data_IF_801123368080
#
_entry.id   IF_801123368080
#
_cell.length_a   1.000
_cell.length_b   1.000
_cell.length_c   1.000
_cell.angle_alpha   90.00
_cell.angle_beta   90.00
_cell.angle_gamma   90.00
#
_symmetry.space_group_name_H-M   'P 1'
#
loop_
_entity.id
_entity.type
_entity.pdbx_description
1 polymer ?
#
# COMPACT_ATOMS: atom_id res chain seq x y z
N UNK A 1 32.88 -0.41 -9.09
CA UNK A 1 31.73 -1.61 -7.86
C UNK A 1 30.33 -0.73 -7.69
N UNK A 2 29.72 -2.00 -8.00
CA UNK A 2 27.74 -1.37 -8.49
C UNK A 2 28.02 -1.04 -6.97
N UNK A 3 26.44 0.06 -6.84
CA UNK A 3 25.67 0.49 -5.25
C UNK A 3 25.58 -0.73 -4.63
N UNK A 4 25.14 -2.00 -4.83
CA UNK A 4 25.14 -2.75 -3.92
C UNK A 4 26.78 -3.41 -3.38
N UNK A 5 27.42 -3.73 -4.52
CA UNK A 5 28.75 -4.09 -3.70
C UNK A 5 29.50 -3.17 -2.96
N UNK A 6 29.39 -1.76 -3.01
CA UNK A 6 29.29 -1.02 -1.73
C UNK A 6 28.99 -1.21 -0.78
N UNK A 7 27.99 -1.22 -0.64
CA UNK A 7 26.44 -1.26 0.53
C UNK A 7 27.85 -2.41 1.30
N UNK A 8 28.10 -3.63 0.58
CA UNK A 8 28.48 -5.12 1.16
C UNK A 8 29.78 -4.69 1.76
N UNK A 9 30.80 -3.87 0.94
CA UNK A 9 32.27 -4.14 1.60
C UNK A 9 31.83 -2.98 2.24
N UNK A 10 30.93 -1.69 2.79
CA UNK A 10 31.54 -0.92 3.65
C UNK A 10 30.50 -1.71 5.15
N UNK A 11 29.61 -2.30 5.00
CA UNK A 11 29.05 -3.54 5.64
C UNK A 11 30.12 -3.85 6.63
N UNK A 12 30.93 -4.99 6.02
CA UNK A 12 32.03 -5.67 6.08
C UNK A 12 33.06 -5.58 6.98
N UNK A 13 33.60 -4.00 6.42
CA UNK A 13 34.49 -3.45 6.90
C UNK A 13 33.98 -2.93 8.52
N UNK A 14 32.68 -2.39 8.81
CA UNK A 14 32.49 -2.34 10.12
C UNK A 14 32.23 -3.74 10.55
N UNK A 15 31.93 -4.84 10.21
CA UNK A 15 31.93 -6.28 10.80
C UNK A 15 30.83 -6.36 11.08
N UNK A 16 29.67 -5.80 10.77
CA UNK A 16 28.06 -6.20 10.59
C UNK A 16 28.01 -7.48 9.27
N UNK A 17 26.38 -8.54 10.05
CA UNK A 17 26.05 -8.67 9.35
C UNK A 17 24.93 -8.09 8.91
N UNK A 18 23.94 -8.91 7.63
CA UNK A 18 23.35 -8.13 7.27
C UNK A 18 21.57 -7.44 8.01
N UNK A 19 21.51 -8.63 9.17
CA UNK A 19 20.18 -8.51 10.16
C UNK A 19 20.79 -7.38 11.04
N UNK A 20 22.01 -6.89 10.88
CA UNK A 20 22.60 -5.66 12.27
C UNK A 20 22.83 -4.83 10.95
N UNK A 21 22.47 -4.65 9.66
CA UNK A 21 22.40 -4.03 8.64
C UNK A 21 21.16 -3.39 8.50
N UNK A 22 20.13 -4.21 8.81
CA UNK A 22 18.93 -4.02 8.68
C UNK A 22 18.33 -3.11 9.94
N UNK A 23 18.12 -3.82 10.98
CA UNK A 23 18.02 -3.37 12.54
C UNK A 23 18.73 -2.16 12.64
N UNK A 24 19.82 -2.29 11.93
CA UNK A 24 20.22 -0.39 12.16
C UNK A 24 19.75 0.63 11.17
N UNK A 25 19.16 0.71 10.78
CA UNK A 25 18.55 1.28 9.45
C UNK A 25 16.73 1.01 9.39
N UNK A 26 16.09 0.29 10.53
CA UNK A 26 14.74 -0.02 10.54
C UNK A 26 14.28 -1.15 9.93
N UNK A 27 14.82 -1.68 8.56
CA UNK A 27 14.51 -2.42 7.32
C UNK A 27 14.48 -4.21 7.78
N UNK A 28 14.39 -4.63 7.23
CA UNK A 28 14.42 -6.04 7.52
C UNK A 28 15.75 -6.81 6.49
N UNK A 29 16.20 -7.57 7.16
CA UNK A 29 17.47 -8.20 6.68
C UNK A 29 17.42 -8.47 5.19
N UNK A 30 16.21 -8.84 4.64
CA UNK A 30 15.64 -8.69 3.10
C UNK A 30 15.90 -8.23 2.21
N UNK A 31 15.74 -6.91 2.90
CA UNK A 31 15.45 -5.44 1.87
C UNK A 31 17.49 -5.25 1.47
N UNK A 32 17.78 -5.17 2.85
CA UNK A 32 19.70 -5.24 2.11
C UNK A 32 20.04 -6.16 1.93
N UNK A 33 19.55 -7.23 1.69
CA UNK A 33 19.97 -8.77 1.45
C UNK A 33 19.88 -8.19 -0.85
N UNK A 34 18.54 -7.87 -0.70
CA UNK A 34 18.29 -7.50 -1.92
C UNK A 34 19.23 -6.15 -2.71
N UNK A 35 19.64 -5.12 -1.63
CA UNK A 35 20.34 -4.13 -2.16
C UNK A 35 21.90 -4.50 -2.40
N UNK A 36 22.47 -5.60 -1.27
CA UNK A 36 23.96 -6.12 -1.99
C UNK A 36 23.82 -6.90 -2.79
N UNK A 37 23.01 -7.35 -3.69
CA UNK A 37 22.58 -7.90 -4.55
C UNK A 37 22.67 -7.27 -5.55
N UNK A 38 22.16 -5.95 -5.98
CA UNK A 38 21.93 -4.78 -7.06
C UNK A 38 20.43 -5.56 -7.46
N UNK A 39 19.65 -6.15 -6.71
CA UNK A 39 17.98 -6.43 -6.92
C UNK A 39 17.06 -5.19 -7.07
N UNK A 40 17.48 -4.49 -6.06
CA UNK A 40 16.67 -3.45 -5.30
C UNK A 40 17.72 -2.04 -5.16
N UNK A 41 16.98 -1.12 -5.77
CA UNK A 41 17.72 0.17 -5.46
C UNK A 41 17.60 0.55 -3.85
N UNK A 42 18.27 0.75 -2.95
CA UNK A 42 18.12 1.84 -1.97
C UNK A 42 17.08 3.07 -2.12
N UNK A 43 16.05 3.10 -1.27
CA UNK A 43 15.24 4.91 -1.27
C UNK A 43 16.38 5.92 -1.07
N UNK A 44 15.78 6.82 -1.62
CA UNK A 44 16.47 8.77 -1.47
C UNK A 44 16.81 8.64 0.24
N UNK A 45 16.24 8.32 1.01
CA UNK A 45 15.96 8.40 2.79
C UNK A 45 17.06 7.21 3.54
N UNK A 46 17.10 6.28 3.07
CA UNK A 46 18.14 4.73 3.30
C UNK A 46 19.63 5.28 2.49
N UNK A 47 19.73 6.47 1.40
CA UNK A 47 20.66 6.19 1.45
C UNK A 47 21.66 7.48 1.99
N UNK A 48 20.66 8.69 2.41
CA UNK A 48 21.18 9.20 3.51
C UNK A 48 21.56 8.51 4.73
N UNK A 49 21.03 7.96 5.80
CA UNK A 49 20.92 7.00 6.53
C UNK A 49 22.42 5.98 6.04
N UNK A 50 22.40 4.86 5.22
CA UNK A 50 24.01 4.70 5.05
C UNK A 50 24.90 5.77 4.88
N UNK A 51 24.67 7.13 4.17
CA UNK A 51 25.90 7.83 4.08
C UNK A 51 26.34 8.16 5.48
N UNK A 52 25.75 8.83 6.13
CA UNK A 52 25.39 8.56 7.87
C UNK A 52 26.48 8.05 8.67
N UNK A 53 25.96 6.89 8.76
CA UNK A 53 26.09 5.48 8.84
C UNK A 53 27.93 5.02 8.88
N UNK A 54 28.18 5.15 7.42
CA UNK A 54 29.13 4.61 7.09
C UNK A 54 30.66 6.07 6.73
N UNK A 55 29.83 7.32 7.18
CA UNK A 55 30.60 8.43 6.83
C UNK A 55 31.16 8.30 5.57
N UNK A 56 30.30 8.12 4.40
CA UNK A 56 31.05 8.56 3.16
C UNK A 56 29.80 9.25 2.79
N UNK A 57 30.04 10.10 1.84
CA UNK A 57 28.82 11.09 0.68
C UNK A 57 28.23 10.27 0.00
N UNK A 58 27.16 10.61 0.07
CA UNK A 58 25.85 9.46 -0.65
C UNK A 58 26.26 9.37 -2.39
N UNK A 59 27.02 10.65 -3.17
CA UNK A 59 27.32 10.22 -4.32
C UNK A 59 28.52 9.84 -4.69
N UNK A 60 29.12 9.15 -3.13
CA UNK A 60 30.22 8.30 -3.32
C UNK A 60 29.52 6.52 -3.84
N UNK A 61 28.18 6.48 -2.65
CA UNK A 61 27.54 5.19 -2.71
C UNK A 61 27.08 5.10 -4.37
N UNK A 62 26.50 6.08 -5.10
CA UNK A 62 25.85 6.08 -6.05
C UNK A 62 27.33 5.74 -7.52
N UNK A 63 27.93 6.86 -7.44
CA UNK A 63 29.16 6.62 -8.55
C UNK A 63 29.24 5.57 -8.72
N UNK A 64 29.69 4.72 -10.08
CA UNK A 64 30.52 3.44 -10.42
C UNK A 64 32.26 3.88 -10.17
N UNK A 65 32.80 4.87 -10.40
CA UNK A 65 33.78 5.60 -10.78
C UNK A 65 34.59 5.79 -9.30
N UNK A 66 33.74 6.05 -8.20
CA UNK A 66 34.04 7.08 -7.39
C UNK A 66 35.16 5.74 -6.20
N UNK A 67 35.93 5.82 -6.05
CA UNK A 67 36.74 5.16 -5.03
C UNK A 67 36.40 5.23 -3.43
N UNK A 68 36.09 4.46 -2.62
CA UNK A 68 35.79 4.10 -1.41
C UNK A 68 37.07 5.00 -0.47
N UNK A 69 37.26 6.35 -0.56
CA UNK A 69 38.11 6.92 0.29
C UNK A 69 37.43 7.50 1.89
N UNK A 70 37.67 6.44 2.81
CA UNK A 70 37.20 7.75 4.22
C UNK A 70 37.62 8.43 4.65
N UNK A 71 37.32 9.42 5.23
CA UNK A 71 37.52 10.68 6.14
C UNK A 71 38.26 10.00 7.19
N UNK A 72 39.93 9.64 7.68
CA UNK A 72 40.53 10.27 8.79
C UNK A 72 40.44 11.41 9.51
N UNK A 73 40.51 11.74 10.88
CA UNK A 73 39.82 12.97 11.67
C UNK A 73 40.95 14.19 11.08
N UNK A 74 41.05 14.98 11.11
CA UNK A 74 41.23 16.50 11.78
C UNK A 74 42.73 16.65 11.40
N UNK A 75 42.36 18.42 10.58
CA UNK A 75 43.50 19.11 10.58
C UNK A 75 43.40 20.39 9.36
N UNK A 76 43.23 21.46 10.10
CA UNK A 76 43.44 22.94 9.51
C UNK A 76 44.68 22.23 8.30
N UNK A 77 44.42 23.24 6.93
CA UNK A 77 45.51 24.08 6.35
C UNK A 77 44.58 23.85 5.12
N UNK A 78 44.86 25.59 4.80
CA UNK A 78 44.35 26.12 3.60
C UNK A 78 45.46 25.96 2.46
N UNK A 79 44.99 25.60 1.12
CA UNK A 79 46.26 25.37 -0.15
C UNK A 79 46.46 26.90 -0.44
N UNK A 80 47.76 26.97 -1.13
CA UNK A 80 48.81 28.34 -1.27
C UNK A 80 47.92 28.56 -2.43
N UNK A 81 48.28 30.48 -2.83
CA UNK A 81 48.51 30.54 -4.22
C UNK A 81 47.30 31.69 -4.79
N UNK A 82 47.71 32.50 -4.34
CA UNK A 82 47.05 33.68 -4.74
C UNK A 82 47.49 35.00 -4.26
N UNK A 83 48.50 35.49 -4.74
CA UNK A 83 49.61 36.81 -4.09
C UNK A 83 49.11 37.78 -4.13
N UNK A 84 48.87 38.95 -3.60
CA UNK A 84 49.45 40.45 -3.15
C UNK A 84 47.95 41.27 -2.58
N UNK A 85 48.66 41.54 -0.83
CA UNK A 85 48.66 42.66 -0.62
C UNK A 85 47.27 43.22 0.81
N UNK A 86 47.44 43.67 1.59
CA UNK A 86 46.48 43.61 3.05
C UNK A 86 45.89 45.47 2.81
N UNK A 87 44.19 45.49 3.26
CA UNK A 87 44.10 46.34 4.29
C UNK A 87 42.87 46.13 4.92
N UNK A 88 42.96 45.68 6.18
CA UNK A 88 42.52 45.84 7.80
C UNK A 88 40.99 46.53 7.40
N UNK A 89 40.16 45.87 8.45
CA UNK A 89 39.00 46.02 9.12
C UNK A 89 38.06 44.87 9.77
N UNK A 90 39.12 44.26 11.18
CA UNK A 90 38.37 43.59 11.82
C UNK A 90 37.07 43.66 12.43
N UNK A 91 36.44 44.17 12.78
CA UNK A 91 35.31 44.54 13.61
C UNK A 91 33.95 44.78 13.23
N UNK A 92 33.67 44.15 12.14
CA UNK A 92 31.97 44.12 11.74
C UNK A 92 31.57 42.84 10.96
N UNK A 93 32.87 41.90 10.71
CA UNK A 93 32.28 40.44 10.21
C UNK A 93 31.65 39.28 11.45
N UNK A 94 32.78 39.74 12.73
CA UNK A 94 32.12 38.87 14.47
C UNK A 94 30.81 39.43 14.69
N UNK A 95 30.30 40.70 14.50
CA UNK A 95 28.88 41.26 15.13
C UNK A 95 28.01 40.73 14.16
N UNK A 96 28.25 40.58 12.66
CA UNK A 96 26.74 39.65 12.14
C UNK A 96 27.05 38.68 12.71
N UNK A 97 27.76 37.69 12.63
CA UNK A 97 28.01 36.27 12.55
C UNK A 97 27.35 36.29 13.87
N UNK A 98 27.80 37.30 15.47
CA UNK A 98 27.22 36.67 16.37
C UNK A 98 25.60 37.48 16.25
N UNK A 99 25.06 37.81 15.67
CA UNK A 99 23.64 38.50 15.89
C UNK A 99 23.05 37.08 14.59
N UNK A 100 23.31 36.59 13.99
CA UNK A 100 22.92 35.39 13.04
C UNK A 100 22.81 34.02 14.05
N UNK A 101 23.78 34.12 14.75
CA UNK A 101 23.90 32.91 15.61
C UNK A 101 22.69 33.31 16.57
N UNK A 102 22.88 34.07 17.39
CA UNK A 102 21.49 34.79 18.33
C UNK A 102 19.95 34.47 17.65
N UNK A 103 19.87 35.21 16.41
CA UNK A 103 18.78 34.67 15.69
C UNK A 103 18.03 33.45 15.36
N UNK A 104 19.27 32.63 15.15
CA UNK A 104 19.01 31.02 15.14
C UNK A 104 18.60 30.45 16.86
N UNK A 105 19.26 30.76 17.79
CA UNK A 105 18.91 30.04 18.70
C UNK A 105 17.26 30.72 19.41
N UNK A 106 17.19 31.91 19.13
CA UNK A 106 15.97 32.31 19.59
C UNK A 106 14.65 31.69 18.15
N UNK A 107 15.00 31.43 17.20
CA UNK A 107 14.13 30.52 15.99
C UNK A 107 14.24 29.34 16.85
N UNK A 108 15.03 28.66 16.88
CA UNK A 108 15.05 26.80 17.60
C UNK A 108 14.39 27.00 18.92
N UNK A 109 14.70 27.88 19.87
CA UNK A 109 13.82 27.77 21.01
C UNK A 109 12.43 28.07 20.47
N UNK A 110 11.80 28.80 19.54
CA UNK A 110 10.47 29.51 19.56
C UNK A 110 9.77 28.15 18.68
N UNK A 111 10.57 27.18 17.98
CA UNK A 111 10.06 26.16 17.11
C UNK A 111 10.28 24.79 18.33
N UNK A 112 10.99 24.98 19.18
CA UNK A 112 11.16 23.79 20.08
C UNK A 112 9.59 23.82 21.14
N UNK A 113 9.01 25.57 21.27
CA UNK A 113 8.16 25.75 22.46
C UNK A 113 6.72 25.39 21.46
N UNK A 114 6.26 25.91 19.83
CA UNK A 114 5.40 25.32 19.43
C UNK A 114 5.49 23.97 19.62
N UNK A 115 6.43 23.10 19.43
CA UNK A 115 6.51 21.68 18.83
C UNK A 115 6.14 21.31 20.45
N UNK A 116 6.25 21.85 21.96
CA UNK A 116 6.18 21.09 22.85
C UNK A 116 4.70 21.43 23.19
N UNK A 117 4.09 22.68 22.50
CA UNK A 117 2.74 23.33 22.81
C UNK A 117 1.55 22.42 21.62
N UNK A 118 1.85 21.66 20.98
CA UNK A 118 1.54 20.70 19.86
C UNK A 118 1.61 19.30 20.35
N UNK A 119 2.43 19.06 21.24
CA UNK A 119 2.46 17.70 22.35
C UNK A 119 1.47 18.04 22.89
N UNK A 120 1.39 18.71 23.36
CA UNK A 120 0.77 18.92 25.34
C UNK A 120 -0.78 19.16 24.35
N UNK A 121 -1.33 19.22 23.33
CA UNK A 121 -2.36 19.72 23.10
C UNK A 121 -2.90 18.20 22.24
N UNK A 122 -1.85 17.78 21.39
CA UNK A 122 -2.18 16.15 21.33
C UNK A 122 -2.80 15.22 22.31
N UNK A 123 -1.79 15.78 23.63
CA UNK A 123 -2.08 14.98 24.82
C UNK A 123 -3.63 15.06 25.52
N UNK A 124 -3.95 16.38 25.07
CA UNK A 124 -5.22 16.71 26.08
C UNK A 124 -6.19 15.94 25.17
N UNK A 125 -5.90 15.96 23.94
CA UNK A 125 -7.09 15.73 23.24
C UNK A 125 -7.03 13.76 23.07
N UNK A 126 -5.49 13.24 23.53
CA UNK A 126 -5.90 11.30 23.64
C UNK A 126 -5.89 11.37 25.56
N UNK A 127 -5.81 12.38 25.83
CA UNK A 127 -7.02 11.92 27.32
C UNK A 127 -8.53 12.21 27.20
N UNK A 128 -9.11 13.41 26.55
CA UNK A 128 -10.44 13.34 26.42
C UNK A 128 -10.79 11.98 26.08
N UNK A 129 -10.22 11.26 24.61
CA UNK A 129 -10.57 10.52 24.19
C UNK A 129 -10.69 9.05 24.82
N UNK A 130 -9.47 9.26 25.77
CA UNK A 130 -9.78 7.98 27.06
C UNK A 130 -10.47 8.27 27.84
N UNK A 131 -10.89 9.33 28.33
CA UNK A 131 -11.84 9.49 29.08
C UNK A 131 -13.21 9.13 28.56
N UNK A 132 -13.54 9.46 27.46
CA UNK A 132 -14.55 8.76 26.41
C UNK A 132 -14.86 7.16 26.38
N UNK A 133 -13.28 6.71 26.14
CA UNK A 133 -13.71 5.46 25.69
C UNK A 133 -13.39 4.21 26.63
N UNK A 134 -12.81 4.49 28.26
CA UNK A 134 -12.89 3.52 29.15
C UNK A 134 -11.35 2.92 29.09
N UNK A 135 -11.37 2.34 30.02
CA UNK A 135 -9.48 1.61 29.80
C UNK A 135 -10.19 0.24 29.14
N UNK A 136 -9.65 0.49 27.61
CA UNK A 136 -9.98 -0.85 26.69
C UNK A 136 -8.79 -1.14 26.60
N UNK A 137 -8.69 -2.61 27.44
CA UNK A 137 -7.71 -3.57 27.55
C UNK A 137 -8.02 -4.04 26.06
N UNK A 138 -6.70 -3.66 25.12
CA UNK A 138 -6.74 -4.29 24.15
C UNK A 138 -5.85 -5.39 23.93
N UNK A 139 -6.76 -6.74 23.31
CA UNK A 139 -6.17 -8.28 23.95
C UNK A 139 -5.79 -8.08 22.03
N UNK A 140 -4.49 -8.46 22.08
CA UNK A 140 -4.40 -9.10 21.30
C UNK A 140 -3.62 -10.69 20.88
N UNK A 141 -4.77 -11.62 20.30
CA UNK A 141 -4.05 -12.87 20.62
C UNK A 141 -3.33 -13.40 19.62
N UNK A 142 -2.31 -13.87 20.53
CA UNK A 142 -0.84 -14.49 19.67
C UNK A 142 -1.08 -15.53 18.33
N UNK A 143 -0.96 -15.38 17.72
CA UNK A 143 -1.26 -16.10 16.87
C UNK A 143 -0.25 -17.45 16.71
N UNK A 144 0.25 -17.95 17.94
CA UNK A 144 0.72 -19.18 17.72
C UNK A 144 -0.11 -20.03 18.74
N UNK A 145 -0.75 -21.07 18.42
CA UNK A 145 -1.73 -22.19 19.06
C UNK A 145 -2.89 -22.06 18.73
N UNK A 146 -3.67 -23.14 17.75
CA UNK A 146 -5.37 -23.17 18.50
C UNK A 146 -5.82 -23.13 19.35
N UNK A 147 -6.24 -22.31 20.30
CA UNK A 147 -7.32 -21.80 20.81
C UNK A 147 -8.37 -20.51 20.58
N UNK A 148 -9.28 -21.02 19.79
CA UNK A 148 -9.64 -19.33 19.90
C UNK A 148 -10.82 -19.78 21.09
N UNK A 149 -10.30 -18.72 22.05
CA UNK A 149 -10.63 -19.31 23.55
C UNK A 149 -12.23 -18.64 24.07
N UNK A 150 -12.87 -17.75 23.84
CA UNK A 150 -13.76 -17.00 24.50
C UNK A 150 -15.20 -17.32 24.03
N UNK A 151 -15.32 -17.84 22.26
CA UNK A 151 -16.74 -17.80 22.01
C UNK A 151 -16.90 -19.47 22.41
N UNK A 152 -18.58 -19.68 22.02
CA UNK A 152 -18.76 -21.14 21.83
C UNK A 152 -19.00 -20.93 20.37
N UNK A 153 -19.50 -20.70 19.55
CA UNK A 153 -19.82 -21.21 18.55
C UNK A 153 -20.21 -19.19 17.39
N UNK A 154 -19.41 -19.72 16.51
CA UNK A 154 -19.48 -18.25 15.44
C UNK A 154 -19.81 -18.89 13.98
N UNK A 155 -19.86 -17.73 13.35
CA UNK A 155 -19.97 -18.30 12.15
C UNK A 155 -20.10 -16.69 11.46
N UNK A 156 -19.58 -16.72 10.22
CA UNK A 156 -19.43 -15.28 9.35
C UNK A 156 -19.33 -15.44 7.96
N UNK A 157 -20.39 -15.01 7.26
CA UNK A 157 -20.05 -14.96 5.60
C UNK A 157 -20.47 -13.42 5.47
N UNK A 158 -19.33 -13.18 4.50
CA UNK A 158 -18.91 -11.79 3.43
C UNK A 158 -19.23 -12.45 1.97
N UNK A 159 -19.86 -11.56 1.71
CA UNK A 159 -20.30 -11.36 -0.09
C UNK A 159 -20.03 -10.33 -0.17
N UNK A 160 -20.13 -9.69 -1.69
CA UNK A 160 -20.97 -8.14 -2.21
C UNK A 160 -21.94 -8.10 -2.02
N UNK A 161 -21.81 -6.67 -1.71
CA UNK A 161 -23.31 -6.12 -1.44
C UNK A 161 -24.22 -5.79 -2.60
N UNK A 162 -24.99 -6.30 -2.52
CA UNK A 162 -26.37 -6.37 -4.10
C UNK A 162 -26.72 -4.49 -4.06
N UNK A 163 -26.38 -3.62 -2.90
CA UNK A 163 -27.33 -2.44 -2.96
C UNK A 163 -26.06 -1.66 -3.12
N UNK A 164 -24.98 -2.16 -2.85
CA UNK A 164 -23.57 -1.51 -2.91
C UNK A 164 -22.44 -2.08 -3.56
N UNK A 165 -22.61 -2.41 -4.68
CA UNK A 165 -21.21 -3.32 -5.32
C UNK A 165 -20.05 -2.68 -5.20
N UNK A 166 -19.64 -1.85 -4.20
CA UNK A 166 -18.38 -1.21 -3.89
C UNK A 166 -18.00 -1.20 -2.90
N UNK A 167 -18.99 -2.11 -2.06
CA UNK A 167 -19.18 -2.33 -0.25
C UNK A 167 -19.22 -4.15 -0.41
N UNK A 168 -18.71 -4.67 0.54
CA UNK A 168 -18.88 -6.05 1.41
C UNK A 168 -19.45 -5.90 2.10
N UNK A 169 -20.63 -6.74 2.19
CA UNK A 169 -21.73 -7.13 3.18
C UNK A 169 -21.25 -8.55 4.00
N UNK A 170 -20.78 -7.97 5.79
CA UNK A 170 -20.71 -8.76 6.13
C UNK A 170 -21.68 -9.28 7.14
N UNK A 171 -21.89 -10.74 7.10
CA UNK A 171 -23.30 -11.35 8.42
C UNK A 171 -22.32 -11.98 9.11
N UNK A 172 -22.54 -11.87 10.39
CA UNK A 172 -21.26 -12.30 11.51
C UNK A 172 -22.54 -13.26 12.40
N UNK A 173 -22.24 -14.11 13.12
CA UNK A 173 -22.80 -14.50 14.52
C UNK A 173 -22.42 -14.87 15.16
N UNK A 174 -22.10 -14.65 16.45
CA UNK A 174 -20.57 -15.35 17.81
C UNK A 174 -21.90 -15.77 18.56
N UNK A 175 -21.48 -16.72 19.65
CA UNK A 175 -21.80 -17.11 21.18
C UNK A 175 -21.02 -17.02 22.04
N UNK A 176 -20.86 -15.74 22.91
CA UNK A 176 -19.79 -15.57 23.88
C UNK A 176 -20.29 -16.86 25.03
N UNK A 177 -18.87 -17.59 25.38
CA UNK A 177 -19.08 -18.69 26.71
C UNK A 177 -19.20 -17.68 27.78
N UNK A 178 -19.56 -16.60 28.43
CA UNK A 178 -19.99 -15.82 29.05
C UNK A 178 -20.38 -14.61 28.87
N UNK A 179 -22.43 -14.20 29.23
CA UNK A 179 -22.66 -12.87 29.15
C UNK A 179 -23.28 -12.96 30.45
N UNK A 180 -22.74 -11.38 30.61
CA UNK A 180 -23.04 -10.90 31.72
C UNK A 180 -24.47 -10.50 31.62
N UNK A 181 -25.68 -10.64 32.92
CA UNK A 181 -26.26 -9.69 32.75
C UNK A 181 -26.69 -8.00 32.35
N UNK A 182 -27.65 -7.73 31.44
CA UNK A 182 -27.40 -6.30 30.94
C UNK A 182 -26.16 -5.93 29.92
N UNK A 183 -25.59 -6.49 29.14
CA UNK A 183 -24.76 -6.81 28.66
C UNK A 183 -25.68 -5.87 27.49
N UNK A 184 -24.64 -4.76 26.50
CA UNK A 184 -25.23 -4.44 25.10
C UNK A 184 -24.20 -4.91 24.42
N UNK A 185 -24.62 -5.38 22.88
CA UNK A 185 -23.35 -6.14 21.93
C UNK A 185 -23.18 -5.29 20.63
N UNK A 186 -21.99 -4.84 20.34
CA UNK A 186 -22.02 -4.43 18.59
C UNK A 186 -21.07 -5.48 17.93
N UNK A 187 -21.26 -5.56 16.67
CA UNK A 187 -20.13 -5.89 15.46
C UNK A 187 -19.51 -4.57 15.27
N UNK A 188 -17.87 -4.77 15.30
CA UNK A 188 -16.70 -3.87 14.86
C UNK A 188 -16.12 -4.49 13.83
N UNK A 189 -15.72 -3.84 12.75
CA UNK A 189 -15.30 -4.80 11.69
C UNK A 189 -14.41 -3.69 11.46
N UNK A 190 -12.69 -3.50 11.61
CA UNK A 190 -11.18 -3.15 11.58
C UNK A 190 -10.42 -3.16 10.55
N UNK A 191 -9.98 -2.39 9.61
CA UNK A 191 -9.26 -2.22 8.62
C UNK A 191 -8.45 -1.68 8.59
N UNK A 192 -6.99 -1.80 9.32
CA UNK A 192 -5.76 -0.46 9.66
C UNK A 192 -6.54 0.47 10.37
N UNK A 193 -6.61 1.32 10.13
CA UNK A 193 -6.92 2.80 11.10
C UNK A 193 -8.53 3.07 10.98
N UNK A 194 -9.32 2.05 10.04
CA UNK A 194 -10.50 2.19 9.69
C UNK A 194 -11.49 1.30 10.48
N UNK A 195 -12.80 1.57 10.87
CA UNK A 195 -13.54 0.73 11.29
C UNK A 195 -14.87 1.07 11.39
N UNK A 196 -16.05 -0.11 11.21
CA UNK A 196 -17.55 0.27 11.19
C UNK A 196 -17.40 -0.50 11.96
N UNK A 197 -19.53 0.07 12.37
CA UNK A 197 -19.87 -0.84 13.47
C UNK A 197 -21.10 -1.05 13.39
N UNK A 198 -22.59 -2.24 13.92
CA UNK A 198 -23.36 -2.32 13.75
C UNK A 198 -23.94 -2.72 15.11
N UNK A 199 -25.05 -2.60 15.64
CA UNK A 199 -25.10 -2.97 17.20
C UNK A 199 -25.93 -4.75 16.82
N UNK A 200 -25.96 -5.73 17.54
CA UNK A 200 -25.86 -6.48 17.69
C UNK A 200 -27.38 -7.30 17.90
N UNK A 201 -27.96 -8.24 16.82
CA UNK A 201 -29.47 -8.73 17.57
C UNK A 201 -28.63 -9.69 18.34
N UNK A 202 -30.00 -9.59 19.62
CA UNK A 202 -29.76 -10.67 20.63
C UNK A 202 -30.84 -12.03 20.24
N UNK A 203 -30.34 -13.31 20.60
CA UNK A 203 -31.09 -14.21 19.99
C UNK A 203 -30.29 -15.47 20.41
N UNK A 204 -30.29 -15.70 21.53
CA UNK A 204 -29.83 -16.86 22.21
C UNK A 204 -27.91 -16.63 21.57
N UNK A 205 -27.12 -15.76 21.74
CA UNK A 205 -25.97 -14.84 20.71
C UNK A 205 -26.32 -14.30 20.09
N UNK A 206 -25.29 -13.51 19.45
CA UNK A 206 -25.15 -12.17 18.92
C UNK A 206 -24.87 -12.11 17.23
N UNK A 207 -26.16 -11.98 16.89
CA UNK A 207 -25.81 -11.58 15.11
C UNK A 207 -25.77 -10.58 14.60
N UNK A 208 -25.51 -10.08 13.47
CA UNK A 208 -24.77 -8.27 13.55
C UNK A 208 -25.10 -8.57 11.62
N UNK A 209 -25.54 -7.49 10.78
CA UNK A 209 -25.03 -7.56 9.18
C UNK A 209 -24.29 -5.89 8.85
N UNK A 210 -23.71 -5.63 8.16
CA UNK A 210 -22.71 -3.96 8.26
C UNK A 210 -22.44 -4.46 6.65
N UNK A 211 -22.76 -3.34 5.81
CA UNK A 211 -21.93 -3.20 4.82
C UNK A 211 -20.74 -2.10 5.03
N UNK A 212 -19.42 -2.55 4.94
CA UNK A 212 -18.24 -1.70 4.51
C UNK A 212 -17.46 -1.90 3.26
N UNK A 213 -17.05 -0.45 3.25
CA UNK A 213 -16.20 -0.37 1.91
C UNK A 213 -15.12 -1.48 1.70
N UNK A 214 -14.91 -1.92 0.29
CA UNK A 214 -14.10 -3.24 -0.25
C UNK A 214 -12.96 -2.52 -0.08
N UNK A 215 -12.62 -3.26 1.35
CA UNK A 215 -11.27 -3.62 1.77
C UNK A 215 -10.57 -4.78 1.48
N UNK A 216 -9.16 -5.01 1.30
CA UNK A 216 -8.50 -6.25 1.11
C UNK A 216 -8.41 -7.22 2.62
N UNK A 217 -8.28 -6.61 3.53
CA UNK A 217 -7.95 -6.96 4.86
C UNK A 217 -8.60 -6.57 5.66
N UNK A 218 -9.32 -7.40 6.79
CA UNK A 218 -10.57 -6.81 8.15
C UNK A 218 -10.51 -7.94 8.70
N UNK A 219 -10.69 -7.42 10.48
CA UNK A 219 -10.85 -8.12 11.33
C UNK A 219 -12.48 -8.09 11.86
N UNK A 220 -13.28 -8.68 12.35
CA UNK A 220 -14.44 -8.72 12.79
C UNK A 220 -14.62 -8.72 14.45
N UNK A 221 -15.02 -7.95 15.24
CA UNK A 221 -14.85 -8.13 16.45
C UNK A 221 -16.46 -8.18 17.35
N UNK A 222 -16.26 -8.78 18.31
CA UNK A 222 -17.76 -8.65 19.15
C UNK A 222 -16.97 -7.52 20.04
N UNK A 223 -18.10 -6.82 20.33
CA UNK A 223 -17.62 -5.54 21.50
C UNK A 223 -19.02 -5.94 22.46
N UNK A 224 -18.80 -6.27 23.89
CA UNK A 224 -19.67 -6.53 24.75
C UNK A 224 -19.26 -5.20 25.76
N UNK A 225 -20.06 -4.96 26.16
CA UNK A 225 -20.33 -3.44 27.04
C UNK A 225 -21.47 -3.67 28.01
N UNK A 226 -20.66 -3.66 29.60
CA UNK A 226 -21.18 -3.92 30.51
C UNK A 226 -21.84 -2.63 31.15
N UNK A 227 -22.50 -2.95 32.32
CA UNK A 227 -23.41 -2.32 33.14
C UNK A 227 -22.64 -0.70 33.62
N UNK A 228 -20.99 -1.45 33.95
CA UNK A 228 -20.41 -0.64 34.47
C UNK A 228 -19.61 0.14 33.40
N UNK A 229 -19.70 0.36 31.85
CA UNK A 229 -19.16 0.60 31.03
C UNK A 229 -17.71 -0.10 30.77
N UNK A 230 -17.62 -0.95 31.31
CA UNK A 230 -16.52 -2.29 30.89
C UNK A 230 -16.51 -2.69 29.13
N UNK A 231 -15.71 -2.51 28.82
CA UNK A 231 -15.17 -3.07 27.69
C UNK A 231 -14.94 -4.25 27.39
N UNK A 232 -15.16 -5.54 26.25
CA UNK A 232 -14.90 -7.00 26.28
C UNK A 232 -14.82 -6.73 24.61
N UNK A 233 -13.68 -6.66 24.08
CA UNK A 233 -13.38 -6.98 22.48
C UNK A 233 -13.43 -8.48 22.37
N UNK A 234 -13.84 -9.28 21.66
CA UNK A 234 -13.30 -10.82 21.23
C UNK A 234 -13.52 -10.76 19.85
N UNK A 235 -12.24 -11.12 19.04
CA UNK A 235 -12.36 -11.77 17.82
C UNK A 235 -12.99 -12.33 17.83
N UNK A 236 -13.88 -12.25 16.47
CA UNK A 236 -14.86 -13.28 15.64
C UNK A 236 -13.58 -14.12 14.44
N UNK A 237 -13.28 -13.26 13.89
CA UNK A 237 -12.67 -13.97 12.74
C UNK A 237 -11.86 -12.40 12.28
N UNK A 238 -10.61 -13.18 11.44
CA UNK A 238 -10.12 -12.05 9.93
C UNK A 238 -9.77 -12.79 9.06
N UNK A 239 -10.09 -12.19 7.81
CA UNK A 239 -9.96 -12.04 6.44
C UNK A 239 -9.15 -11.58 5.69
N UNK A 240 -8.66 -11.89 4.91
CA UNK A 240 -7.83 -11.51 3.76
C UNK A 240 -7.85 -12.00 2.12
N UNK A 241 -6.79 -11.11 1.19
CA UNK A 241 -7.11 -11.01 0.11
C UNK A 241 -8.60 -11.15 -0.55
N UNK A 242 -8.94 -10.19 -0.17
CA UNK A 242 -10.56 -10.02 -0.24
C UNK A 242 -10.54 -9.65 -2.08
N UNK A 243 -9.99 -8.79 -2.48
CA UNK A 243 -9.90 -8.15 -3.38
C UNK A 243 -9.62 -9.31 -4.62
N UNK A 244 -8.68 -10.47 -4.23
CA UNK A 244 -8.76 -11.82 -5.13
C UNK A 244 -10.14 -12.53 -5.24
N UNK A 245 -10.32 -12.49 -3.90
CA UNK A 245 -11.78 -13.34 -3.95
C UNK A 245 -13.03 -13.00 -4.32
N UNK A 246 -13.56 -11.41 -4.63
CA UNK A 246 -14.12 -10.77 -4.80
C UNK A 246 -14.13 -9.65 -5.87
N UNK A 247 -13.28 -9.88 -7.02
CA UNK A 247 -13.05 -9.37 -8.17
C UNK A 247 -12.52 -10.57 -9.06
N UNK A 248 -12.92 -9.78 -10.90
CA UNK A 248 -12.13 -10.83 -11.35
C UNK A 248 -10.60 -10.10 -12.06
N UNK A 249 -9.91 -11.14 -12.13
CA UNK A 249 -8.77 -10.24 -13.21
C UNK A 249 -8.64 -10.81 -14.56
N UNK A 250 -8.54 -9.41 -14.96
CA UNK A 250 -9.18 -9.66 -16.85
C UNK A 250 -7.47 -9.06 -17.15
N UNK A 251 -7.08 -9.89 -18.18
CA UNK A 251 -5.61 -9.68 -19.28
C UNK A 251 -6.60 -9.75 -20.52
N UNK A 252 -5.53 -9.18 -21.31
CA UNK A 252 -5.61 -9.36 -22.75
C UNK A 252 -4.49 -9.07 -23.43
N UNK A 253 -4.84 -9.77 -24.80
CA UNK A 253 -3.45 -9.82 -25.90
C UNK A 253 -3.53 -10.67 -27.21
N UNK A 254 -3.09 -10.09 -28.03
CA UNK A 254 -3.27 -10.84 -29.31
C UNK A 254 -2.15 -12.40 -29.31
N UNK A 255 -3.05 -13.14 -29.85
CA UNK A 255 -2.68 -14.23 -30.25
C UNK A 255 -2.40 -14.39 -31.35
N UNK A 256 -3.12 -14.12 -32.11
CA UNK A 256 -2.12 -13.51 -33.57
C UNK A 256 -2.90 -11.76 -34.02
N UNK A 257 -1.96 -11.32 -35.25
CA UNK A 257 -2.27 -10.55 -35.75
C UNK A 257 -2.05 -9.16 -34.74
N UNK A 258 -2.83 -8.13 -35.03
CA UNK A 258 -2.31 -6.99 -34.07
C UNK A 258 -2.52 -5.44 -34.28
N UNK A 259 -2.25 -4.61 -34.35
CA UNK A 259 -2.20 -2.73 -34.77
C UNK A 259 -0.88 -3.44 -35.78
N UNK A 260 -1.72 -2.36 -37.11
CA UNK A 260 -0.48 -2.92 -38.70
C UNK A 260 -0.64 -1.66 -38.95
N UNK A 261 0.52 -0.78 -39.77
CA UNK A 261 0.28 0.25 -40.08
C UNK A 261 0.56 -0.29 -42.08
N UNK A 262 -0.27 0.23 -42.95
CA UNK A 262 0.73 0.29 -44.65
C UNK A 262 -0.21 0.99 -45.48
N UNK A 263 0.65 1.32 -46.08
CA UNK A 263 0.03 2.15 -47.00
C UNK A 263 -1.15 3.58 -46.73
N UNK A 264 -0.20 3.75 -45.48
CA UNK A 264 -0.84 5.22 -44.73
C UNK A 264 -2.02 4.70 -43.97
N UNK A 265 -2.35 3.81 -43.86
CA UNK A 265 -3.92 3.28 -43.16
C UNK A 265 -3.20 2.59 -42.17
N UNK A 266 -4.34 2.37 -40.75
CA UNK A 266 -3.79 1.60 -39.81
C UNK A 266 -5.04 0.87 -39.92
N UNK A 267 -4.47 -0.59 -39.44
CA UNK A 267 -5.52 -1.79 -39.54
C UNK A 267 -5.67 -2.49 -37.57
N UNK A 268 -6.43 -2.83 -37.57
CA UNK A 268 -6.25 -3.59 -36.16
C UNK A 268 -7.55 -4.83 -36.55
N UNK A 269 -6.39 -5.48 -36.77
CA UNK A 269 -7.46 -7.06 -36.68
C UNK A 269 -6.17 -8.15 -36.57
N UNK A 270 -7.03 -9.19 -35.96
CA UNK A 270 -6.37 -10.71 -35.59
C UNK A 270 -7.07 -11.24 -34.41
N UNK A 271 -6.71 -12.62 -34.08
CA UNK A 271 -7.53 -13.13 -32.89
C UNK A 271 -7.21 -13.01 -31.30
N UNK A 272 -7.97 -12.00 -30.95
CA UNK A 272 -7.58 -11.45 -29.56
C UNK A 272 -8.05 -12.41 -28.57
N UNK A 273 -6.94 -12.80 -27.36
CA UNK A 273 -7.30 -13.19 -26.29
C UNK A 273 -7.60 -12.86 -25.31
N UNK A 274 -8.55 -13.07 -24.53
CA UNK A 274 -9.17 -12.13 -23.20
C UNK A 274 -8.79 -13.60 -22.26
N UNK A 275 -7.81 -13.22 -21.07
CA UNK A 275 -7.82 -14.36 -20.19
C UNK A 275 -8.55 -13.61 -18.85
N UNK A 276 -9.75 -14.43 -18.34
CA UNK A 276 -10.36 -14.04 -17.16
C UNK A 276 -9.84 -15.07 -15.79
N UNK A 277 -10.01 -14.78 -14.78
CA UNK A 277 -9.62 -15.59 -13.45
C UNK A 277 -10.51 -14.65 -12.21
N UNK A 278 -10.77 -15.73 -11.69
CA UNK A 278 -11.02 -15.29 -9.92
C UNK A 278 -11.21 -16.29 -9.09
N UNK A 279 -10.99 -16.03 -8.17
CA UNK A 279 -10.60 -17.06 -7.25
C UNK A 279 -12.44 -17.41 -6.15
N UNK A 280 -13.32 -16.49 -6.46
CA UNK A 280 -14.51 -16.29 -6.39
C UNK A 280 -15.35 -17.99 -5.93
N UNK A 281 -14.83 -18.63 -6.72
CA UNK A 281 -15.35 -20.07 -7.13
C UNK A 281 -16.71 -19.24 -7.90
N UNK A 282 -17.92 -19.71 -8.10
CA UNK A 282 -19.12 -19.02 -8.67
C UNK A 282 -19.70 -17.64 -7.85
N UNK A 283 -19.06 -17.23 -6.85
CA UNK A 283 -19.87 -15.82 -6.63
C UNK A 283 -19.74 -14.68 -7.41
N UNK A 284 -18.79 -14.55 -8.42
CA UNK A 284 -18.18 -13.21 -9.12
C UNK A 284 -18.11 -13.84 -10.77
N UNK A 285 -19.10 -13.37 -11.47
CA UNK A 285 -19.33 -14.29 -12.58
C UNK A 285 -19.01 -13.13 -13.96
N UNK A 286 -18.31 -13.09 -14.94
CA UNK A 286 -18.81 -12.02 -16.06
C UNK A 286 -19.80 -12.79 -16.39
N UNK A 287 -20.46 -11.69 -16.69
CA UNK A 287 -21.94 -11.53 -17.61
C UNK A 287 -21.69 -10.69 -19.13
N UNK A 288 -20.58 -10.20 -19.44
CA UNK A 288 -20.80 -9.33 -20.63
C UNK A 288 -19.70 -8.65 -21.03
N UNK A 289 -19.00 -8.05 -21.95
CA UNK A 289 -17.69 -8.06 -22.58
C UNK A 289 -17.81 -7.03 -23.41
N UNK A 290 -16.91 -6.66 -24.06
CA UNK A 290 -16.54 -5.81 -25.25
C UNK A 290 -15.22 -5.06 -25.19
N UNK A 291 -14.55 -5.31 -26.70
CA UNK A 291 -13.41 -4.83 -27.27
C UNK A 291 -13.30 -3.24 -27.32
N UNK A 292 -12.71 -2.87 -26.86
CA UNK A 292 -13.03 -0.86 -27.71
C UNK A 292 -11.18 -0.31 -28.09
N UNK A 293 -11.72 -0.03 -29.18
CA UNK A 293 -10.97 0.65 -30.40
C UNK A 293 -11.16 2.16 -29.52
N UNK A 294 -9.39 2.31 -28.89
CA UNK A 294 -9.44 4.06 -28.69
C UNK A 294 -8.45 4.15 -29.92
N UNK A 295 -8.88 5.67 -30.18
CA UNK A 295 -7.72 6.55 -31.09
C UNK A 295 -7.79 8.14 -30.31
N UNK A 296 -6.86 8.66 -30.39
CA UNK A 296 -6.53 10.01 -29.46
C UNK A 296 -6.99 9.47 -28.29
N UNK A 297 -7.12 8.53 -27.27
CA UNK A 297 -8.28 8.98 -26.13
C UNK A 297 -9.65 8.32 -26.54
N UNK A 298 -9.73 8.57 -27.54
CA UNK A 298 -11.45 8.74 -27.72
C UNK A 298 -12.09 7.51 -28.25
N UNK A 299 -12.88 6.62 -27.78
CA UNK A 299 -13.30 5.31 -28.30
C UNK A 299 -14.04 6.03 -29.67
N UNK A 300 -13.56 5.09 -30.66
CA UNK A 300 -14.23 5.12 -31.63
C UNK A 300 -14.94 3.84 -32.51
N UNK A 301 -14.88 2.68 -31.88
CA UNK A 301 -15.20 1.13 -32.19
C UNK A 301 -15.49 0.47 -31.19
N UNK A 302 -16.55 -0.26 -31.10
CA UNK A 302 -16.24 -1.49 -30.33
C UNK A 302 -17.11 -2.96 -30.56
N UNK A 303 -16.96 -3.56 -30.10
CA UNK A 303 -17.38 -5.14 -30.47
C UNK A 303 -17.47 -5.66 -29.40
N UNK A 304 -18.68 -6.40 -29.05
CA UNK A 304 -19.14 -7.54 -28.20
C UNK A 304 -17.94 -9.06 -28.04
N UNK A 305 -18.12 -9.27 -27.11
CA UNK A 305 -17.01 -10.50 -26.68
C UNK A 305 -18.39 -11.77 -26.47
N UNK A 306 -18.30 -12.84 -27.14
CA UNK A 306 -19.34 -13.60 -27.33
C UNK A 306 -18.97 -14.87 -26.23
N UNK A 307 -20.44 -15.34 -25.90
CA UNK A 307 -20.09 -16.45 -24.88
C UNK A 307 -19.52 -16.49 -23.91
N UNK A 308 -19.50 -15.37 -22.79
CA UNK A 308 -18.97 -14.63 -21.78
C UNK A 308 -19.97 -15.62 -20.78
N UNK A 309 -19.64 -16.29 -19.53
CA UNK A 309 -20.14 -16.60 -18.39
C UNK A 309 -21.01 -17.93 -18.76
N UNK A 310 -20.83 -18.65 -20.10
CA UNK A 310 -21.83 -20.14 -20.38
C UNK A 310 -20.72 -21.01 -19.76
N UNK A 311 -19.55 -21.00 -19.63
CA UNK A 311 -18.42 -22.16 -18.78
C UNK A 311 -17.49 -21.52 -17.85
N UNK A 312 -17.66 -20.43 -17.58
CA UNK A 312 -16.78 -20.04 -16.68
C UNK A 312 -16.45 -20.92 -15.17
N UNK A 313 -15.37 -21.59 -15.19
CA UNK A 313 -14.85 -22.35 -14.05
C UNK A 313 -13.77 -21.35 -12.92
N UNK A 314 -13.76 -19.87 -13.09
CA UNK A 314 -13.12 -19.33 -11.88
C UNK A 314 -11.52 -18.72 -12.73
N UNK A 315 -10.84 -19.86 -14.46
CA UNK A 315 -9.73 -19.65 -15.01
C UNK A 315 -9.90 -20.06 -16.23
N UNK A 316 -10.52 -18.89 -17.47
CA UNK A 316 -10.99 -19.15 -18.63
C UNK A 316 -10.36 -18.19 -19.63
N UNK A 317 -10.26 -18.67 -20.94
CA UNK A 317 -9.61 -17.75 -22.17
C UNK A 317 -10.74 -17.51 -23.03
N UNK A 318 -11.23 -16.65 -23.44
CA UNK A 318 -12.15 -15.86 -24.38
C UNK A 318 -11.07 -15.68 -25.67
N UNK A 319 -11.88 -16.12 -26.92
CA UNK A 319 -11.35 -15.35 -28.34
C UNK A 319 -12.34 -14.74 -29.15
N UNK A 320 -11.64 -14.00 -29.54
CA UNK A 320 -12.41 -12.51 -30.26
C UNK A 320 -11.70 -12.36 -31.39
N UNK A 321 -12.16 -12.91 -32.86
CA UNK A 321 -11.98 -11.88 -33.80
C UNK A 321 -12.05 -10.67 -34.07
N UNK A 322 -11.05 -9.86 -34.54
CA UNK A 322 -11.24 -8.12 -34.94
C UNK A 322 -11.06 -8.35 -36.01
N UNK A 323 -11.60 -7.33 -36.38
CA UNK A 323 -11.18 -6.68 -38.03
C UNK A 323 -11.61 -5.33 -38.35
N UNK A 324 -10.88 -4.44 -38.02
CA UNK A 324 -10.97 -3.19 -38.21
C UNK A 324 -9.87 -2.75 -39.15
N UNK A 325 -10.15 -2.24 -40.51
CA UNK A 325 -9.25 -1.95 -41.59
C UNK A 325 -9.40 -0.44 -41.87
N UNK A 326 -8.59 0.19 -42.34
CA UNK A 326 -8.32 1.36 -43.20
C UNK A 326 -8.30 2.69 -42.59
N UNK A 327 -8.06 2.33 -41.32
CA UNK A 327 -8.55 3.58 -40.67
C UNK A 327 -7.22 4.59 -40.58
N UNK A 328 -7.56 6.19 -40.72
CA UNK A 328 -6.88 7.16 -40.36
C UNK A 328 -6.01 7.17 -39.12
N UNK A 329 -4.49 7.62 -39.80
CA UNK A 329 -3.97 7.71 -38.36
C UNK A 329 -2.64 6.97 -38.43
N UNK A 330 -1.45 6.80 -37.42
CA UNK A 330 -0.59 6.56 -36.91
C UNK A 330 -0.64 5.25 -35.71
N UNK A 331 -0.17 4.52 -36.05
CA UNK A 331 0.11 3.10 -34.87
C UNK A 331 -0.01 3.26 -33.21
N UNK A 332 1.03 4.66 -32.80
CA UNK A 332 0.72 5.21 -31.85
C UNK A 332 -0.38 5.77 -30.91
N UNK A 333 -1.54 6.43 -32.11
CA UNK A 333 -2.87 6.84 -31.80
C UNK A 333 -3.85 6.06 -31.44
N UNK A 334 -3.25 4.44 -31.95
CA UNK A 334 -4.47 3.46 -31.43
C UNK A 334 -4.12 2.54 -30.38
N UNK A 335 -5.11 2.17 -29.45
CA UNK A 335 -5.07 1.28 -28.30
C UNK A 335 -6.36 0.42 -28.55
N UNK A 336 -6.48 -0.29 -28.23
CA UNK A 336 -6.90 -1.41 -27.83
C UNK A 336 -7.20 -2.17 -26.19
N UNK A 337 -8.25 -1.85 -25.93
CA UNK A 337 -9.00 -2.61 -24.71
C UNK A 337 -9.50 -3.64 -24.55
N UNK A 338 -10.01 -4.28 -23.57
CA UNK A 338 -10.90 -5.15 -23.02
C UNK A 338 -11.24 -4.56 -21.72
N UNK A 339 -13.01 -4.67 -21.66
CA UNK A 339 -13.92 -4.20 -20.73
C UNK A 339 -14.64 -5.77 -20.51
N UNK A 340 -14.61 -5.83 -19.29
CA UNK A 340 -15.57 -6.77 -18.89
C UNK A 340 -16.42 -6.22 -17.69
N UNK A 341 -17.56 -6.63 -18.00
CA UNK A 341 -18.46 -6.52 -16.80
C UNK A 341 -19.01 -7.62 -16.12
N UNK A 342 -19.04 -7.51 -14.80
CA UNK A 342 -19.24 -9.22 -13.48
C UNK A 342 -21.47 -9.17 -13.24
N UNK A 343 -21.23 -10.09 -12.89
CA UNK A 343 -22.58 -9.90 -12.09
C UNK A 343 -23.59 -9.20 -11.06
N UNK A 344 -22.70 -8.35 -10.53
CA UNK A 344 -21.99 -7.08 -9.67
C UNK A 344 -22.60 -5.60 -10.59
N UNK A 345 -22.50 -5.61 -11.78
CA UNK A 345 -22.46 -4.58 -12.48
C UNK A 345 -21.17 -3.88 -12.22
N UNK A 346 -19.77 -4.41 -12.05
CA UNK A 346 -18.48 -3.72 -11.40
C UNK A 346 -18.02 -4.09 -12.78
N UNK A 347 -16.92 -3.56 -13.52
CA UNK A 347 -16.04 -2.90 -14.80
C UNK A 347 -14.79 -3.21 -14.21
N UNK A 348 -14.20 -4.60 -15.27
CA UNK A 348 -12.55 -4.32 -15.04
C UNK A 348 -11.97 -4.62 -16.69
N UNK A 349 -11.29 -3.37 -17.02
CA UNK A 349 -10.21 -3.16 -17.78
C UNK A 349 -8.55 -3.49 -18.22
N UNK A 350 -8.47 -4.57 -19.14
CA UNK A 350 -7.13 -4.78 -19.33
C UNK A 350 -6.86 -3.66 -21.01
N UNK A 351 -5.51 -3.33 -21.01
CA UNK A 351 -4.67 -3.41 -22.02
C UNK A 351 -4.37 -4.17 -23.44
N UNK A 352 -4.68 -4.44 -24.16
CA UNK A 352 -3.69 -5.32 -25.32
C UNK A 352 -2.74 -5.06 -25.67
N UNK A 353 -1.80 -5.53 -25.26
CA UNK A 353 -0.64 -5.83 -25.32
C UNK A 353 0.20 -6.77 -26.55
#
# INVERSE_FOLDING_TARGET
MTTGEKIAALRKEQGMSQEALGEKLGLSRQAVSKWEADQAVPTMDNLMELSKLFGVPVDTLLRPDAELMLKAEDSDESWPGAENQPVRNGNRKWKIAAIAAAGLLCVSVVCSAVSLWRVIAMQKQIDTLRMQSGPSTIYYPDNTSAENSDLADWSENVTVDRENSENLLVTVSAVPRSMLDGETAKFVVRSGDQSWECDAEDNNGYSGKLSVPFVDTFSVYLTLTGTSGETRNILVTSEYDLEQRFSLNVMAGWESGGISFSFGKTSVSGNLQTWINSNSGEEIQPVSGRILLYQNGKQIKEQKITSLGKEFDGDTYYYTQVDWRDMEGTLSQFKVKVEITDNFDRTYTADVD
#
